data_IF_355676405718
#
_entry.id   IF_355676405718
#
_cell.length_a   1.000
_cell.length_b   1.000
_cell.length_c   1.000
_cell.angle_alpha   90.00
_cell.angle_beta   90.00
_cell.angle_gamma   90.00
#
_symmetry.space_group_name_H-M   'P 1'
#
loop_
_entity.id
_entity.type
_entity.pdbx_description
1 polymer ?
#
# COMPACT_ATOMS: atom_id res chain seq x y z
N UNK A 1 3.37 27.32 -22.72
CA UNK A 1 4.55 26.15 -22.25
C UNK A 1 3.57 25.05 -22.05
N UNK A 2 3.52 24.21 -22.94
CA UNK A 2 2.70 23.05 -22.99
C UNK A 2 3.44 21.71 -22.45
N UNK A 3 2.31 20.94 -21.44
CA UNK A 3 3.70 19.74 -20.98
C UNK A 3 4.33 18.67 -21.54
N UNK A 4 4.13 19.12 -23.40
CA UNK A 4 5.13 18.60 -24.35
C UNK A 4 6.58 19.04 -24.00
N UNK A 5 6.62 20.38 -23.73
CA UNK A 5 7.80 21.34 -23.65
C UNK A 5 8.96 20.69 -22.86
N UNK A 6 8.01 20.05 -21.43
CA UNK A 6 8.53 20.00 -19.72
C UNK A 6 9.51 18.65 -20.52
N UNK A 7 8.32 17.60 -21.25
CA UNK A 7 8.99 16.71 -21.29
C UNK A 7 9.84 16.29 -22.11
N UNK A 8 10.18 17.22 -23.30
CA UNK A 8 11.60 17.45 -24.00
C UNK A 8 12.63 17.84 -23.78
N UNK A 9 12.54 18.81 -22.39
CA UNK A 9 13.68 20.04 -21.83
C UNK A 9 14.21 19.05 -20.87
N UNK A 10 12.94 18.18 -19.82
CA UNK A 10 13.45 17.11 -18.68
C UNK A 10 14.08 15.48 -19.13
N UNK A 11 14.25 15.39 -19.76
CA UNK A 11 15.17 14.21 -20.50
C UNK A 11 14.67 12.99 -19.52
N UNK A 12 15.53 12.25 -19.99
CA UNK A 12 15.14 10.81 -19.56
C UNK A 12 14.67 11.05 -17.93
N UNK A 13 14.83 11.39 -17.07
CA UNK A 13 14.65 11.58 -16.17
C UNK A 13 13.26 11.74 -15.82
N UNK A 14 12.98 12.43 -15.89
CA UNK A 14 11.51 12.94 -16.38
C UNK A 14 9.84 11.89 -16.69
N UNK A 15 10.66 11.14 -17.42
CA UNK A 15 10.45 9.84 -17.97
C UNK A 15 10.58 8.80 -17.00
N UNK A 16 11.03 8.53 -16.26
CA UNK A 16 11.29 7.64 -14.95
C UNK A 16 10.28 8.11 -13.90
N UNK A 17 10.17 9.61 -14.05
CA UNK A 17 9.31 9.72 -12.37
C UNK A 17 7.81 9.87 -13.06
N UNK A 18 7.68 9.80 -13.87
CA UNK A 18 6.02 9.67 -14.77
C UNK A 18 6.07 8.14 -14.78
N UNK A 19 6.64 7.60 -14.99
CA UNK A 19 6.47 5.94 -14.89
C UNK A 19 6.12 5.56 -13.54
N UNK A 20 7.35 5.87 -12.65
CA UNK A 20 6.97 5.95 -10.84
C UNK A 20 5.64 6.49 -11.04
N UNK A 21 4.71 7.35 -11.18
CA UNK A 21 3.90 8.09 -11.07
C UNK A 21 2.80 7.37 -11.15
N UNK A 22 2.51 6.59 -12.57
CA UNK A 22 1.47 5.66 -12.76
C UNK A 22 1.64 4.50 -12.05
N UNK A 23 2.81 3.99 -11.53
CA UNK A 23 3.17 2.65 -10.66
C UNK A 23 2.35 2.88 -9.31
N UNK A 24 2.54 4.25 -8.74
CA UNK A 24 2.01 4.52 -7.76
C UNK A 24 1.03 5.00 -7.93
N UNK A 25 0.02 5.73 -8.23
CA UNK A 25 -1.36 5.48 -8.98
C UNK A 25 -2.09 4.30 -9.07
N UNK A 26 -1.55 3.78 -9.87
CA UNK A 26 -2.37 1.92 -10.10
C UNK A 26 -2.39 0.99 -8.62
N UNK A 27 -1.72 1.64 -7.95
CA UNK A 27 -1.55 0.93 -6.27
C UNK A 27 -2.03 1.68 -5.35
N UNK A 28 -2.07 2.84 -5.48
CA UNK A 28 -3.45 3.93 -4.43
C UNK A 28 -4.67 3.11 -4.92
N UNK A 29 -5.48 3.01 -6.19
CA UNK A 29 -6.53 2.62 -6.78
C UNK A 29 -6.41 1.43 -6.43
N UNK A 30 -6.29 0.21 -6.40
CA UNK A 30 -6.24 -0.49 -6.46
C UNK A 30 -6.93 -0.99 -4.66
N UNK A 31 -5.59 -0.10 -3.85
CA UNK A 31 -5.76 -0.14 -2.57
C UNK A 31 -7.21 0.31 -1.98
N UNK A 32 -7.57 1.63 -2.61
CA UNK A 32 -8.45 2.20 -2.19
C UNK A 32 -10.09 1.84 -2.73
N UNK A 33 -10.13 0.74 -3.76
CA UNK A 33 -10.92 0.17 -3.70
C UNK A 33 -11.30 -0.65 -2.91
N UNK A 34 -10.36 -1.68 -2.99
CA UNK A 34 -9.98 -2.83 -1.99
C UNK A 34 -10.51 -2.47 -0.09
N UNK A 35 -9.89 -1.33 0.37
CA UNK A 35 -9.94 -0.67 1.73
C UNK A 35 -11.81 -0.21 1.39
N UNK A 36 -12.43 0.57 0.45
CA UNK A 36 -13.80 1.00 0.43
C UNK A 36 -15.09 -0.05 0.51
N UNK A 37 -14.06 -1.56 -0.03
CA UNK A 37 -15.21 -2.97 -0.61
C UNK A 37 -15.27 -3.31 1.15
N UNK A 38 -13.88 -3.43 2.16
CA UNK A 38 -14.22 -3.71 3.34
C UNK A 38 -15.60 -2.94 4.43
N UNK A 39 -15.99 -3.36 4.47
CA UNK A 39 -17.54 -2.74 5.03
C UNK A 39 -16.55 -2.62 6.67
N UNK A 40 -16.86 -1.07 7.14
CA UNK A 40 -16.16 -0.92 8.53
C UNK A 40 -17.78 -2.03 9.52
N UNK A 41 -17.43 -3.05 10.26
CA UNK A 41 -18.37 -3.60 11.31
C UNK A 41 -18.97 -2.69 12.11
N UNK A 42 -20.21 -2.51 12.82
CA UNK A 42 -21.04 -1.73 13.59
C UNK A 42 -19.98 -1.33 15.01
N UNK A 43 -20.07 -0.79 15.63
CA UNK A 43 -19.82 -0.01 16.65
C UNK A 43 -20.20 -1.21 18.11
N UNK A 44 -20.92 -1.32 17.69
CA UNK A 44 -21.41 -3.00 18.86
C UNK A 44 -20.80 -4.26 18.40
N UNK A 45 -19.37 -4.28 17.56
CA UNK A 45 -19.37 -5.52 17.05
C UNK A 45 -19.22 -6.97 18.21
N UNK A 46 -17.91 -6.27 18.95
CA UNK A 46 -17.66 -7.13 20.04
C UNK A 46 -18.59 -7.66 21.11
N UNK A 47 -19.65 -6.91 21.60
CA UNK A 47 -21.40 -7.53 21.75
C UNK A 47 -21.89 -8.08 21.24
N UNK A 48 -21.93 -7.93 19.92
CA UNK A 48 -22.55 -9.41 19.06
C UNK A 48 -21.76 -10.38 19.16
N UNK A 49 -20.34 -10.16 19.58
CA UNK A 49 -19.56 -11.96 19.06
C UNK A 49 -19.76 -12.06 20.29
N UNK A 50 -20.21 -11.86 21.41
CA UNK A 50 -19.76 -12.11 22.79
C UNK A 50 -21.24 -12.93 22.65
N UNK A 51 -22.57 -12.42 22.74
CA UNK A 51 -23.61 -13.25 22.67
C UNK A 51 -23.74 -13.87 21.44
N UNK A 52 -22.97 -14.09 20.42
CA UNK A 52 -22.66 -15.46 19.51
C UNK A 52 -22.46 -16.59 20.00
N UNK A 53 -21.22 -16.26 20.76
CA UNK A 53 -19.98 -17.44 21.38
C UNK A 53 -21.24 -17.88 22.45
N UNK A 54 -22.20 -17.37 23.42
CA UNK A 54 -22.59 -17.89 23.99
C UNK A 54 -23.88 -18.80 23.62
N UNK A 55 -24.96 -18.22 22.12
CA UNK A 55 -25.74 -18.72 21.53
C UNK A 55 -25.30 -19.96 20.86
N UNK A 56 -23.97 -20.00 20.68
CA UNK A 56 -23.09 -20.83 19.60
C UNK A 56 -23.47 -20.87 18.15
N UNK A 57 -24.44 -19.27 18.42
CA UNK A 57 -24.21 -18.80 16.62
C UNK A 57 -23.25 -18.25 15.80
N UNK A 58 -21.75 -18.28 16.54
CA UNK A 58 -20.64 -17.47 15.78
C UNK A 58 -20.81 -18.08 14.68
N UNK A 59 -20.73 -19.12 14.12
CA UNK A 59 -20.56 -19.46 12.20
C UNK A 59 -21.61 -18.71 11.39
N UNK A 60 -22.92 -18.16 12.10
CA UNK A 60 -23.58 -17.86 11.44
C UNK A 60 -23.17 -16.03 11.21
N UNK A 61 -23.12 -15.56 12.42
CA UNK A 61 -22.05 -14.65 12.51
C UNK A 61 -21.22 -14.02 11.32
N UNK A 62 -20.22 -15.19 11.32
CA UNK A 62 -19.07 -15.12 10.51
C UNK A 62 -19.36 -15.21 8.85
N UNK A 63 -20.38 -16.09 8.83
CA UNK A 63 -20.86 -16.35 7.38
C UNK A 63 -21.46 -14.84 7.04
N UNK A 64 -21.94 -14.00 7.67
CA UNK A 64 -22.49 -12.71 7.36
C UNK A 64 -21.02 -11.39 6.88
N UNK A 65 -20.04 -12.51 8.00
CA UNK A 65 -18.91 -10.89 7.66
C UNK A 65 -17.89 -11.39 6.54
N UNK A 66 -17.65 -10.13 5.93
CA UNK A 66 -16.22 -9.86 4.65
C UNK A 66 -15.42 -9.09 5.12
N UNK A 67 -14.21 -9.85 5.32
CA UNK A 67 -12.83 -9.32 5.94
C UNK A 67 -12.10 -10.14 6.26
N UNK A 68 -10.51 -9.52 7.06
CA UNK A 68 -9.13 -10.10 7.90
C UNK A 68 -10.49 -10.31 9.13
N UNK A 69 -11.32 -10.15 9.39
CA UNK A 69 -11.46 -10.33 10.89
C UNK A 69 -12.38 -11.52 10.71
N UNK A 70 -13.29 -12.00 9.86
CA UNK A 70 -13.53 -12.93 9.55
C UNK A 70 -12.86 -14.09 9.47
N UNK A 71 -11.93 -14.19 8.65
CA UNK A 71 -10.48 -15.02 8.71
C UNK A 71 -10.20 -15.39 10.03
N UNK A 72 -9.87 -14.67 10.60
CA UNK A 72 -9.21 -14.99 12.01
C UNK A 72 -10.13 -15.16 12.92
N UNK A 73 -11.46 -14.96 12.94
CA UNK A 73 -12.31 -15.99 13.79
C UNK A 73 -12.54 -16.95 13.25
N UNK A 74 -12.70 -17.43 12.06
CA UNK A 74 -12.40 -18.90 11.65
C UNK A 74 -11.78 -19.46 11.84
N UNK A 75 -10.31 -19.19 11.83
CA UNK A 75 -8.90 -19.86 12.12
C UNK A 75 -9.01 -20.27 13.65
N UNK A 76 -9.31 -18.83 14.57
CA UNK A 76 -9.14 -19.48 15.72
C UNK A 76 -10.79 -20.39 16.33
N UNK A 77 -11.88 -20.63 16.04
CA UNK A 77 -12.71 -21.24 16.13
C UNK A 77 -12.42 -22.55 15.63
N UNK A 78 -11.79 -22.68 14.68
CA UNK A 78 -10.77 -23.67 14.02
C UNK A 78 -9.98 -24.70 15.05
N UNK A 79 -9.00 -23.76 15.27
CA UNK A 79 -7.50 -24.07 15.85
C UNK A 79 -8.70 -24.36 18.01
N UNK A 80 -9.62 -24.08 18.32
CA UNK A 80 -10.50 -23.86 19.23
C UNK A 80 -10.71 -25.88 18.79
N UNK A 81 -11.22 -25.57 18.09
CA UNK A 81 -11.94 -26.96 18.25
C UNK A 81 -10.64 -28.60 17.83
N UNK A 82 -10.09 -27.75 17.12
CA UNK A 82 -9.05 -28.69 17.47
C UNK A 82 -8.16 -28.71 18.58
N UNK A 83 -8.54 -28.51 20.15
CA UNK A 83 -8.36 -28.64 20.85
C UNK A 83 -6.44 -27.87 21.07
N UNK A 84 -6.53 -26.91 20.71
CA UNK A 84 -4.79 -26.31 20.29
C UNK A 84 -4.98 -24.96 21.46
N UNK A 85 -4.49 -25.64 22.53
CA UNK A 85 -4.33 -25.04 23.97
C UNK A 85 -4.07 -23.00 24.35
N UNK A 86 -2.45 -22.86 22.89
CA UNK A 86 -2.54 -21.79 22.70
C UNK A 86 -3.29 -20.81 21.31
N UNK A 87 -4.43 -20.67 21.94
CA UNK A 87 -5.35 -19.88 20.67
C UNK A 87 -4.81 -18.38 20.62
N UNK A 88 -3.91 -17.91 21.76
CA UNK A 88 -3.43 -16.27 21.17
C UNK A 88 -2.25 -16.27 20.43
N UNK A 89 -1.60 -17.71 20.40
CA UNK A 89 -0.24 -17.77 18.82
C UNK A 89 -0.85 -17.87 17.81
N UNK A 90 -2.11 -18.77 17.86
CA UNK A 90 -2.36 -18.85 16.52
C UNK A 90 -3.45 -17.74 16.14
N UNK A 91 -4.02 -16.74 16.87
CA UNK A 91 -4.51 -15.55 16.91
C UNK A 91 -3.37 -14.53 16.50
N UNK A 92 -2.32 -14.17 17.04
CA UNK A 92 -1.24 -13.36 16.34
C UNK A 92 -0.71 -14.14 15.20
N UNK A 93 -0.39 -15.20 14.67
CA UNK A 93 -0.69 -15.63 13.39
C UNK A 93 -1.24 -15.39 12.38
N UNK A 94 -2.55 -15.79 12.49
CA UNK A 94 -3.38 -15.24 11.38
C UNK A 94 -3.32 -13.65 11.25
N UNK A 95 -3.48 -12.78 12.37
CA UNK A 95 -3.95 -11.50 12.38
C UNK A 95 -2.40 -11.12 11.50
N UNK A 96 -0.83 -11.42 11.96
CA UNK A 96 -0.03 -11.10 10.96
C UNK A 96 0.24 -11.23 9.76
N UNK A 97 -0.53 -12.20 9.30
CA UNK A 97 -0.56 -12.80 8.06
C UNK A 97 -1.46 -11.72 6.96
N UNK A 98 -2.57 -11.03 7.99
CA UNK A 98 -3.95 -10.59 7.20
C UNK A 98 -3.42 -9.39 7.46
N UNK A 99 -2.39 -8.70 8.11
CA UNK A 99 -2.30 -7.16 8.30
C UNK A 99 -0.90 -7.48 7.14
N UNK A 100 -0.14 -8.26 6.92
CA UNK A 100 0.94 -8.35 5.82
C UNK A 100 0.48 -8.41 4.34
N UNK A 101 -1.56 -9.15 4.16
CA UNK A 101 -2.23 -9.06 3.11
C UNK A 101 -2.61 -7.12 2.63
N UNK A 102 -2.78 -7.41 3.67
CA UNK A 102 -3.60 -5.40 3.88
C UNK A 102 -2.39 -3.96 3.30
N UNK A 103 -1.04 -4.86 4.14
CA UNK A 103 -0.10 -3.54 3.59
C UNK A 103 0.70 -4.09 2.70
N UNK A 104 0.33 -5.12 1.51
CA UNK A 104 0.78 -5.63 0.52
C UNK A 104 0.64 -4.12 -0.93
N UNK A 105 1.93 -3.65 -1.22
CA UNK A 105 1.89 -2.36 -1.70
C UNK A 105 2.42 -1.26 -1.22
N UNK A 106 2.03 -0.99 -0.41
CA UNK A 106 2.57 0.22 0.63
C UNK A 106 3.81 -0.20 0.96
N UNK A 107 4.92 -1.06 0.85
CA UNK A 107 6.24 -0.98 0.23
C UNK A 107 6.57 -0.67 -0.56
N UNK A 108 6.07 -0.63 -1.68
CA UNK A 108 6.20 0.20 -2.71
C UNK A 108 6.14 1.39 -3.15
N UNK A 109 5.39 1.74 -2.45
CA UNK A 109 4.84 3.22 -2.40
C UNK A 109 5.72 4.16 -1.32
N UNK A 110 6.09 3.37 -0.36
CA UNK A 110 7.38 3.54 0.82
C UNK A 110 8.83 3.91 -0.30
N UNK A 111 9.08 3.11 -1.21
CA UNK A 111 10.33 2.73 -1.99
C UNK A 111 10.27 3.41 -3.25
N UNK A 112 8.98 3.80 -3.90
CA UNK A 112 8.71 5.07 -5.03
C UNK A 112 9.43 6.27 -4.03
N UNK A 113 8.29 6.23 -2.67
CA UNK A 113 8.55 7.83 -2.84
C UNK A 113 9.37 8.25 -2.06
N UNK A 114 10.33 7.39 -1.64
CA UNK A 114 12.11 7.83 -0.92
C UNK A 114 12.51 8.09 -2.08
N UNK A 115 12.55 7.34 -3.01
CA UNK A 115 13.19 7.44 -4.08
C UNK A 115 13.30 8.63 -5.58
N UNK A 116 12.09 8.82 -5.34
CA UNK A 116 11.56 10.01 -6.43
C UNK A 116 12.25 11.24 -5.65
N UNK A 117 12.25 11.80 -5.00
CA UNK A 117 12.63 13.14 -4.46
C UNK A 117 14.79 13.30 -5.06
N UNK A 118 14.89 11.85 -4.55
CA UNK A 118 16.64 12.05 -4.84
C UNK A 118 16.87 11.38 -6.95
N UNK A 119 15.96 11.26 -7.77
CA UNK A 119 16.12 11.27 -8.71
C UNK A 119 15.82 12.46 -9.41
N UNK A 120 14.89 12.96 -8.73
CA UNK A 120 14.67 14.57 -9.38
C UNK A 120 15.55 15.15 -9.14
N UNK A 121 16.30 15.21 -8.00
CA UNK A 121 17.68 16.36 -7.77
C UNK A 121 18.57 15.60 -8.37
N UNK A 122 18.95 14.14 -9.00
CA UNK A 122 19.55 13.50 -9.85
C UNK A 122 19.38 14.38 -11.62
N UNK A 123 17.99 14.60 -11.53
CA UNK A 123 17.87 15.17 -13.07
C UNK A 123 18.56 17.01 -12.97
N UNK A 124 17.67 17.53 -11.94
CA UNK A 124 18.56 19.49 -12.07
C UNK A 124 20.09 19.29 -11.70
N UNK A 125 21.01 18.18 -10.94
CA UNK A 125 22.95 18.13 -11.06
C UNK A 125 22.50 17.83 -12.44
N UNK A 126 22.12 16.62 -13.56
CA UNK A 126 22.32 16.89 -15.07
C UNK A 126 21.79 17.58 -16.22
N UNK A 127 20.80 18.34 -15.55
CA UNK A 127 20.37 19.84 -16.18
C UNK A 127 21.46 20.84 -16.39
N UNK A 128 22.02 20.75 -14.84
CA UNK A 128 22.86 21.60 -15.01
C UNK A 128 24.43 21.84 -15.10
N UNK A 129 24.80 20.75 -14.79
CA UNK A 129 25.97 20.14 -15.93
C UNK A 129 25.63 20.11 -17.58
N UNK A 130 24.77 19.90 -17.61
CA UNK A 130 24.43 20.37 -19.58
C UNK A 130 24.55 22.00 -19.77
N UNK A 131 23.92 22.65 -18.96
CA UNK A 131 23.98 24.11 -18.69
C UNK A 131 25.43 24.74 -18.77
N UNK A 132 26.57 24.23 -18.03
CA UNK A 132 27.70 24.54 -18.13
C UNK A 132 28.86 24.07 -19.39
N UNK A 133 28.59 22.81 -19.70
CA UNK A 133 29.06 22.31 -21.08
C UNK A 133 28.56 22.99 -22.14
N UNK A 134 27.65 23.90 -22.43
CA UNK A 134 26.89 24.65 -23.64
C UNK A 134 27.99 25.99 -23.25
N UNK A 135 27.95 26.35 -22.18
CA UNK A 135 28.33 27.85 -21.61
C UNK A 135 29.63 27.93 -22.22
N UNK A 136 30.85 26.53 -21.62
CA UNK A 136 32.11 26.53 -21.97
C UNK A 136 32.42 26.16 -23.65
N UNK A 137 32.17 24.88 -24.32
CA UNK A 137 31.51 25.20 -25.86
C UNK A 137 31.39 26.40 -26.37
N UNK A 138 30.37 27.65 -25.88
CA UNK A 138 30.02 28.92 -26.53
C UNK A 138 31.60 29.82 -26.45
N UNK A 139 33.14 29.05 -25.57
CA UNK A 139 33.83 29.60 -25.54
C UNK A 139 33.96 30.61 -24.40
N UNK A 140 33.38 30.52 -23.08
CA UNK A 140 33.55 30.77 -21.77
C UNK A 140 33.26 32.49 -21.86
N UNK A 141 32.55 33.10 -22.82
CA UNK A 141 31.95 34.42 -23.15
C UNK A 141 30.48 34.63 -22.75
N UNK A 142 29.95 34.25 -21.59
CA UNK A 142 29.01 35.33 -20.74
C UNK A 142 29.21 36.20 -19.71
#
# INVERSE_FOLDING_TARGET
>A
MIIADIFDKGGVVVWVLAGYSIIAMAIVLERFIRFSMIRGHSRNFEQELVVAVYDNSVEQLIATMRGPEANLLKGMIQASKEGVQDLVRVASRIGSIELQRMERGFRTLAILGNTAPLLGLLGTIIGMIKAFMVIEQAGGRV
#
